data_IF_670103759125
#
_entry.id   IF_670103759125
#
_cell.length_a   1.000
_cell.length_b   1.000
_cell.length_c   1.000
_cell.angle_alpha   90.00
_cell.angle_beta   90.00
_cell.angle_gamma   90.00
#
_symmetry.space_group_name_H-M   'P 1'
#
loop_
_entity.id
_entity.type
_entity.pdbx_description
1 polymer ?
#
# COMPACT_ATOMS: atom_id res chain seq x y z
N UNK A 1 -19.92 8.79 25.16
CA UNK A 1 -19.08 8.24 24.78
C UNK A 1 -18.78 6.94 23.98
N UNK A 2 -19.21 6.03 24.52
CA UNK A 2 -19.77 4.65 23.76
C UNK A 2 -20.40 4.87 22.67
N UNK A 3 -21.06 5.71 21.68
CA UNK A 3 -21.68 5.90 20.64
C UNK A 3 -20.54 6.59 20.16
N UNK A 4 -20.25 7.58 20.21
CA UNK A 4 -18.32 8.20 19.70
C UNK A 4 -17.58 7.44 19.35
N UNK A 5 -17.31 6.33 20.32
CA UNK A 5 -15.96 5.69 19.97
C UNK A 5 -16.30 4.51 18.84
N UNK A 6 -17.70 3.87 19.01
CA UNK A 6 -17.89 3.65 17.58
C UNK A 6 -17.83 4.11 15.96
N UNK A 7 -19.07 5.33 16.30
CA UNK A 7 -19.00 5.79 15.21
C UNK A 7 -17.36 6.37 14.82
N UNK A 8 -16.43 6.76 15.56
CA UNK A 8 -15.28 7.25 15.47
C UNK A 8 -14.55 6.24 14.41
N UNK A 9 -14.61 4.97 15.20
CA UNK A 9 -14.03 3.90 14.56
C UNK A 9 -14.49 2.88 13.66
N UNK A 10 -15.69 2.99 13.54
CA UNK A 10 -16.28 2.63 12.10
C UNK A 10 -16.13 3.51 10.85
N UNK A 11 -15.99 4.97 10.95
CA UNK A 11 -15.83 6.21 9.98
C UNK A 11 -14.08 5.96 9.76
N UNK A 12 -13.54 5.66 10.79
CA UNK A 12 -12.24 5.50 10.60
C UNK A 12 -11.75 4.04 9.70
N UNK A 13 -12.16 2.99 10.06
CA UNK A 13 -12.28 1.96 9.19
C UNK A 13 -12.54 2.17 7.88
N UNK A 14 -14.34 2.55 7.81
CA UNK A 14 -14.65 3.44 6.28
C UNK A 14 -14.00 3.92 5.71
N UNK A 15 -13.12 5.26 5.96
CA UNK A 15 -11.87 5.41 4.97
C UNK A 15 -10.98 4.94 4.82
N UNK A 16 -10.65 4.06 5.49
CA UNK A 16 -10.04 2.86 4.74
C UNK A 16 -10.53 1.90 3.49
N UNK A 17 -11.49 1.29 4.19
CA UNK A 17 -11.95 0.74 3.11
C UNK A 17 -12.51 2.02 1.64
N UNK A 18 -13.05 2.24 1.84
CA UNK A 18 -13.38 3.42 0.51
C UNK A 18 -11.73 3.87 -0.30
N UNK A 19 -10.69 4.31 0.49
CA UNK A 19 -9.67 4.83 -0.03
C UNK A 19 -8.91 3.39 -0.85
N UNK A 20 -8.90 2.31 -0.25
CA UNK A 20 -8.23 0.68 -0.76
C UNK A 20 -9.37 0.37 -2.09
N UNK A 21 -10.60 0.39 -1.85
CA UNK A 21 -11.53 0.04 -2.99
C UNK A 21 -10.75 1.36 -3.77
N UNK A 22 -10.25 2.76 -3.85
CA UNK A 22 -9.99 3.51 -4.53
C UNK A 22 -9.05 3.22 -5.38
N UNK A 23 -7.88 2.68 -4.44
CA UNK A 23 -6.72 2.07 -4.87
C UNK A 23 -6.33 0.79 -6.07
N UNK A 24 -7.64 0.04 -5.84
CA UNK A 24 -8.01 -1.19 -6.66
C UNK A 24 -8.72 -0.67 -7.69
N UNK A 25 -9.36 0.24 -7.69
CA UNK A 25 -9.66 1.17 -9.45
C UNK A 25 -8.26 1.71 -10.17
N UNK A 26 -8.07 2.52 -9.37
CA UNK A 26 -6.74 2.97 -10.33
C UNK A 26 -5.55 2.81 -10.37
N UNK A 27 -5.11 2.09 -9.41
CA UNK A 27 -4.20 1.36 -9.71
C UNK A 27 -3.67 -0.41 -10.21
N UNK A 28 -4.82 -1.24 -9.25
CA UNK A 28 -4.96 -2.20 -9.88
C UNK A 28 -4.95 -2.67 -10.94
N UNK A 29 -6.01 -1.96 -11.42
CA UNK A 29 -7.11 -1.71 -12.82
C UNK A 29 -6.68 -0.93 -13.83
N UNK A 30 -5.41 -0.66 -13.51
CA UNK A 30 -4.61 0.52 -14.38
C UNK A 30 -4.51 0.14 -15.87
N UNK A 31 -4.00 -1.19 -15.79
CA UNK A 31 -3.66 -1.91 -17.40
C UNK A 31 -4.67 -2.40 -17.92
N UNK A 32 -6.00 -2.67 -16.92
CA UNK A 32 -7.44 -3.00 -17.98
C UNK A 32 -8.10 -1.60 -18.28
N UNK A 33 -7.70 0.25 -17.99
CA UNK A 33 -8.03 0.97 -17.80
C UNK A 33 -7.29 1.46 -18.98
N UNK A 34 -5.71 1.11 -19.45
CA UNK A 34 -4.62 2.38 -20.25
C UNK A 34 -4.85 1.32 -21.67
N UNK A 35 -4.51 -0.26 -21.27
CA UNK A 35 -4.31 -1.16 -22.68
C UNK A 35 -5.43 -0.62 -23.56
N UNK A 36 -6.96 -0.92 -23.13
CA UNK A 36 -7.66 -0.46 -24.40
C UNK A 36 -7.59 0.93 -25.11
N UNK A 37 -6.57 2.23 -24.28
CA UNK A 37 -6.90 3.44 -24.87
C UNK A 37 -5.39 3.30 -25.73
N UNK A 38 -4.53 2.40 -25.99
CA UNK A 38 -3.92 2.09 -27.08
C UNK A 38 -2.25 2.07 -25.97
N UNK A 39 -2.21 2.09 -24.71
CA UNK A 39 -1.18 2.11 -24.19
C UNK A 39 0.11 0.90 -23.97
N UNK A 40 0.97 0.91 -23.99
CA UNK A 40 1.52 -0.25 -23.87
C UNK A 40 2.09 -0.92 -22.53
N UNK A 41 2.29 -1.75 -22.31
CA UNK A 41 2.84 -2.00 -20.85
C UNK A 41 4.12 -1.13 -20.56
N UNK A 42 4.88 -1.21 -20.97
CA UNK A 42 6.33 -0.38 -20.85
C UNK A 42 5.46 1.23 -20.31
N UNK A 43 4.92 1.73 -21.32
CA UNK A 43 4.05 3.38 -20.79
C UNK A 43 3.65 3.16 -19.47
N UNK A 44 2.46 2.10 -18.81
CA UNK A 44 1.66 2.02 -17.92
C UNK A 44 3.07 1.52 -16.97
N UNK A 45 3.62 0.90 -17.30
CA UNK A 45 4.71 0.65 -15.96
C UNK A 45 5.32 2.09 -15.45
N UNK A 46 5.42 2.79 -16.94
CA UNK A 46 6.42 4.16 -16.45
C UNK A 46 5.34 5.10 -15.75
N UNK A 47 4.22 5.42 -16.47
CA UNK A 47 2.97 6.44 -15.83
C UNK A 47 3.05 5.68 -13.97
N UNK A 48 3.05 4.31 -13.75
CA UNK A 48 2.77 4.01 -11.71
C UNK A 48 4.30 4.41 -11.55
N UNK A 49 5.48 3.97 -12.53
CA UNK A 49 6.83 4.56 -11.50
C UNK A 49 7.07 5.98 -11.42
N UNK A 50 6.22 7.22 -12.61
CA UNK A 50 6.34 8.44 -12.38
C UNK A 50 5.34 8.95 -11.49
N UNK A 51 4.28 8.36 -11.08
CA UNK A 51 3.52 8.67 -9.98
C UNK A 51 4.14 8.06 -8.48
N UNK A 52 4.75 6.93 -8.56
CA UNK A 52 5.67 6.60 -7.30
C UNK A 52 6.11 7.91 -6.64
N UNK A 53 7.57 8.57 -7.68
CA UNK A 53 8.16 9.17 -7.63
C UNK A 53 7.37 10.50 -7.21
N UNK A 54 6.71 11.01 -7.96
CA UNK A 54 5.79 11.92 -7.30
C UNK A 54 5.17 12.45 -5.69
N UNK A 55 4.82 11.13 -5.36
CA UNK A 55 4.11 10.51 -4.29
C UNK A 55 5.18 10.90 -3.22
N UNK A 56 6.53 10.39 -3.40
CA UNK A 56 7.76 10.75 -2.43
C UNK A 56 7.72 11.86 -1.99
N UNK A 57 7.65 12.68 -3.23
CA UNK A 57 8.09 13.80 -3.03
C UNK A 57 6.55 15.18 -2.17
N UNK A 58 5.48 14.61 -2.99
CA UNK A 58 4.34 14.81 -2.13
C UNK A 58 3.82 14.64 -0.71
N UNK A 59 4.13 13.85 -0.38
CA UNK A 59 3.64 13.04 1.01
C UNK A 59 4.82 14.28 2.28
N UNK A 60 6.02 14.18 2.05
CA UNK A 60 6.57 15.46 2.90
C UNK A 60 5.95 16.43 2.95
N UNK A 61 5.71 17.71 1.76
CA UNK A 61 4.97 18.59 1.38
C UNK A 61 3.82 18.54 1.61
N UNK A 62 3.29 17.80 1.73
CA UNK A 62 1.55 17.56 2.50
C UNK A 62 1.98 17.64 3.53
N UNK A 63 2.42 16.83 4.49
CA UNK A 63 2.72 16.99 5.75
C UNK A 63 3.24 18.22 6.53
N UNK A 64 4.40 18.66 5.93
CA UNK A 64 4.80 19.85 6.22
C UNK A 64 3.96 20.93 5.97
N UNK A 65 2.83 21.09 4.76
CA UNK A 65 1.61 21.73 4.93
C UNK A 65 0.46 22.03 5.75
N UNK A 66 0.01 21.11 6.30
CA UNK A 66 -0.96 20.67 7.55
C UNK A 66 -0.11 20.80 8.47
N UNK A 67 0.96 20.46 8.73
CA UNK A 67 1.78 20.78 10.46
C UNK A 67 2.03 22.41 10.63
N UNK A 68 2.46 23.39 9.15
CA UNK A 68 2.22 24.76 9.19
C UNK A 68 1.04 25.69 9.10
N UNK A 69 -0.23 24.79 8.55
CA UNK A 69 -1.31 25.49 8.40
C UNK A 69 -2.22 25.98 9.75
N UNK A 70 -2.45 27.07 10.18
CA UNK A 70 -3.48 27.26 11.48
C UNK A 70 -4.79 27.21 10.62
N UNK A 71 -5.02 27.21 9.41
CA UNK A 71 -6.14 27.39 9.11
C UNK A 71 -6.96 25.77 9.07
N UNK A 72 -6.05 24.82 7.97
CA UNK A 72 -6.43 23.22 7.41
C UNK A 72 -5.87 22.29 8.44
N UNK A 73 -7.18 21.67 8.86
CA UNK A 73 -6.34 20.43 9.61
C UNK A 73 -6.45 19.47 8.95
N UNK A 74 -5.84 18.15 9.31
CA UNK A 74 -5.23 16.63 8.33
C UNK A 74 -6.84 16.14 8.11
N UNK A 75 -8.28 16.37 8.60
CA UNK A 75 -8.83 15.77 8.13
C UNK A 75 -9.30 17.01 6.54
N UNK A 76 -9.24 17.90 7.27
CA UNK A 76 -10.03 18.95 5.77
C UNK A 76 -8.61 19.08 5.01
N UNK A 77 -7.48 18.56 5.07
CA UNK A 77 -6.70 18.15 3.58
C UNK A 77 -6.78 17.13 3.13
N UNK A 78 -7.13 15.88 4.04
CA UNK A 78 -7.78 14.98 3.46
C UNK A 78 -9.19 15.17 2.38
N UNK A 79 -9.74 15.72 2.92
CA UNK A 79 -10.87 16.33 2.22
C UNK A 79 -10.78 16.83 0.69
N UNK A 80 -9.96 18.03 0.94
CA UNK A 80 -9.16 19.00 -0.12
C UNK A 80 -8.87 17.80 -1.53
N UNK A 81 -7.79 16.99 -1.17
CA UNK A 81 -6.72 16.21 -1.86
C UNK A 81 -8.07 15.02 -2.24
N UNK A 82 -9.08 14.55 -1.77
CA UNK A 82 -10.42 13.74 -2.27
C UNK A 82 -11.21 14.44 -3.47
N UNK A 83 -11.52 15.66 -3.35
CA UNK A 83 -12.09 16.32 -4.07
C UNK A 83 -11.20 17.04 -5.37
N UNK A 84 -9.82 17.27 -5.20
CA UNK A 84 -8.96 16.97 -6.41
C UNK A 84 -9.08 16.31 -6.88
N UNK A 85 -9.12 14.28 -6.00
CA UNK A 85 -8.57 13.58 -6.92
C UNK A 85 -9.91 13.19 -7.93
N UNK A 86 -10.91 13.23 -7.34
CA UNK A 86 -12.71 13.31 -7.87
C UNK A 86 -12.57 14.38 -9.01
N UNK A 87 -11.96 15.50 -9.27
CA UNK A 87 -11.73 16.43 -10.37
C UNK A 87 -10.88 16.02 -11.22
N UNK A 88 -9.49 14.85 -10.61
CA UNK A 88 -8.94 14.16 -11.96
C UNK A 88 -9.43 13.17 -12.86
N UNK A 89 -10.36 12.50 -11.53
CA UNK A 89 -11.02 11.13 -12.37
C UNK A 89 -11.95 11.77 -13.10
N UNK A 90 -12.49 12.76 -12.61
CA UNK A 90 -13.93 13.50 -13.90
C UNK A 90 -13.15 13.43 -15.22
N UNK A 91 -11.84 13.67 -15.21
CA UNK A 91 -11.46 13.88 -16.64
C UNK A 91 -11.32 12.63 -17.70
N UNK A 92 -11.25 11.35 -16.86
CA UNK A 92 -11.37 10.26 -17.27
C UNK A 92 -12.71 9.51 -18.37
N UNK A 93 -13.72 10.31 -17.94
CA UNK A 93 -14.85 10.59 -18.38
C UNK A 93 -14.90 10.44 -20.32
N UNK A 94 -13.91 11.61 -20.80
CA UNK A 94 -14.01 11.97 -21.75
C UNK A 94 -12.94 12.00 -22.42
N UNK A 95 -11.71 10.78 -21.90
CA UNK A 95 -10.69 10.55 -21.99
C UNK A 95 -10.99 8.67 -23.11
N UNK A 96 -11.41 9.04 -24.60
CA UNK A 96 -11.35 7.31 -25.08
C UNK A 96 -10.34 7.01 -25.74
N UNK A 97 -9.18 7.69 -25.89
CA UNK A 97 -7.78 7.46 -26.72
C UNK A 97 -6.51 7.91 -26.18
N UNK A 98 -5.40 7.43 -26.53
CA UNK A 98 -4.11 7.62 -25.73
C UNK A 98 -3.87 8.95 -25.95
N UNK A 99 -3.47 9.59 -25.07
CA UNK A 99 -3.28 11.20 -25.26
C UNK A 99 -1.94 11.55 -24.26
N UNK A 100 -1.56 12.39 -24.44
CA UNK A 100 -0.15 13.67 -23.30
C UNK A 100 -1.05 13.28 -22.29
N UNK A 101 -2.17 14.65 -22.46
CA UNK A 101 -3.50 14.71 -21.02
C UNK A 101 -3.52 13.28 -20.50
N UNK A 102 -4.56 12.18 -20.93
CA UNK A 102 -4.78 10.87 -20.44
C UNK A 102 -3.23 10.48 -19.35
N UNK A 103 -2.01 10.51 -20.16
CA UNK A 103 -0.96 10.26 -19.58
C UNK A 103 -0.73 11.50 -18.15
N UNK A 104 -0.50 12.08 -18.40
CA UNK A 104 0.04 13.04 -17.02
C UNK A 104 -1.30 13.57 -15.76
N UNK A 105 -2.58 12.74 -16.52
CA UNK A 105 -3.86 12.97 -15.58
C UNK A 105 -3.71 11.42 -14.78
N UNK A 106 -3.65 10.83 -15.12
CA UNK A 106 -3.39 9.32 -14.41
C UNK A 106 -1.95 9.37 -13.66
N UNK A 107 -0.72 9.62 -14.30
CA UNK A 107 0.35 10.19 -13.08
C UNK A 107 -0.07 10.78 -11.90
N UNK A 108 -0.68 11.78 -12.21
CA UNK A 108 -1.45 12.67 -11.18
C UNK A 108 -2.25 11.63 -10.00
N UNK A 109 -3.77 11.16 -10.69
CA UNK A 109 -4.53 10.62 -9.47
C UNK A 109 -3.60 9.53 -9.26
N UNK A 110 -2.63 8.72 -9.98
CA UNK A 110 -1.83 7.77 -9.13
C UNK A 110 -1.24 8.07 -7.79
N UNK A 111 -0.35 9.61 -7.97
CA UNK A 111 0.39 9.99 -7.13
C UNK A 111 -0.08 10.78 -6.12
N UNK A 112 -1.16 11.41 -6.18
CA UNK A 112 -2.00 11.83 -5.34
C UNK A 112 -2.85 11.26 -4.37
N UNK A 113 -3.11 9.77 -4.87
CA UNK A 113 -3.97 8.95 -4.65
C UNK A 113 -2.95 8.07 -3.04
N UNK A 114 -1.96 7.87 -3.89
CA UNK A 114 -0.41 7.56 -2.84
C UNK A 114 -0.04 8.01 -2.36
N UNK A 115 -0.06 9.37 -2.11
CA UNK A 115 0.68 10.83 -1.12
C UNK A 115 -0.44 10.94 -0.09
N UNK A 116 -1.89 10.76 -0.31
CA UNK A 116 -2.92 10.47 1.07
C UNK A 116 -2.71 9.29 1.92
N UNK A 117 -2.13 8.31 1.39
CA UNK A 117 -1.98 7.06 2.34
C UNK A 117 -1.02 7.12 3.64
N UNK A 118 -0.23 7.62 4.21
CA UNK A 118 0.23 8.24 4.98
C UNK A 118 -0.48 9.24 5.81
N UNK A 119 -1.06 10.55 5.75
CA UNK A 119 -1.86 11.07 6.48
C UNK A 119 -3.29 10.33 6.71
N UNK A 120 -3.90 8.79 6.08
CA UNK A 120 -4.95 8.37 6.32
C UNK A 120 -4.60 7.47 7.50
N UNK A 121 -2.92 7.07 7.81
CA UNK A 121 -2.52 6.31 8.35
C UNK A 121 -2.28 7.32 9.93
N UNK A 122 -1.59 8.59 10.10
CA UNK A 122 -1.72 9.15 11.20
C UNK A 122 -3.08 10.29 11.71
N UNK A 123 -3.81 9.96 10.98
CA UNK A 123 -5.73 10.75 11.32
C UNK A 123 -5.98 9.19 12.78
N UNK A 124 -5.30 8.39 12.66
CA UNK A 124 -5.99 7.56 14.00
C UNK A 124 -5.52 8.35 15.58
N UNK A 125 -4.02 8.43 15.08
CA UNK A 125 -3.75 9.93 16.09
C UNK A 125 -4.40 11.05 16.51
N UNK A 126 -4.86 11.65 15.43
CA UNK A 126 -5.44 12.92 15.34
C UNK A 126 -6.88 12.46 16.36
N UNK A 127 -7.47 11.48 15.53
CA UNK A 127 -8.97 11.32 16.40
C UNK A 127 -8.77 10.48 17.97
N UNK A 128 -7.72 10.14 18.75
CA UNK A 128 -7.24 9.46 19.76
C UNK A 128 -7.33 10.73 20.78
N UNK A 129 -7.04 12.01 20.37
CA UNK A 129 -6.90 13.29 20.58
C UNK A 129 -8.31 13.37 21.36
N UNK A 130 -9.73 13.41 20.79
CA UNK A 130 -10.63 13.49 21.21
C UNK A 130 -11.16 12.46 22.44
N UNK A 131 -10.22 11.89 22.91
CA UNK A 131 -10.05 10.70 23.99
C UNK A 131 -10.59 9.33 23.62
N UNK A 132 -11.05 8.91 22.60
CA UNK A 132 -11.87 7.95 22.03
C UNK A 132 -10.47 7.27 21.55
N UNK A 133 -10.30 5.42 22.27
CA UNK A 133 -9.55 4.54 21.74
C UNK A 133 -10.13 4.37 20.33
N UNK A 134 -8.67 4.47 19.30
CA UNK A 134 -9.14 3.91 18.07
C UNK A 134 -8.30 2.55 17.82
N UNK A 135 -8.96 1.76 17.19
CA UNK A 135 -8.46 0.26 16.78
C UNK A 135 -8.12 0.12 15.42
N UNK A 136 -6.52 0.88 15.50
CA UNK A 136 -5.97 1.06 14.24
C UNK A 136 -5.92 -0.35 13.02
N UNK A 137 -5.37 -1.59 13.84
CA UNK A 137 -5.56 -2.87 13.20
C UNK A 137 -6.20 -3.39 12.70
N UNK A 138 -7.94 -3.11 13.54
CA UNK A 138 -9.26 -3.56 12.66
C UNK A 138 -9.49 -2.66 11.86
N UNK A 139 -9.18 -1.24 11.95
CA UNK A 139 -9.69 -0.42 10.88
C UNK A 139 -9.29 -0.16 9.55
N UNK A 140 -7.61 -0.82 9.91
CA UNK A 140 -6.84 -0.75 8.64
C UNK A 140 -7.41 -2.43 7.95
N UNK A 141 -7.48 -3.31 8.83
CA UNK A 141 -8.16 -4.59 7.90
C UNK A 141 -9.81 -4.35 7.07
N UNK A 142 -10.29 -3.61 7.72
CA UNK A 142 -11.62 -3.10 6.52
C UNK A 142 -10.93 -2.33 5.45
N UNK A 143 -9.88 -1.81 5.20
CA UNK A 143 -9.13 -1.30 4.38
C UNK A 143 -9.22 -2.91 3.14
N UNK A 144 -8.42 -3.87 3.61
CA UNK A 144 -8.25 -4.82 2.46
C UNK A 144 -9.83 -6.01 2.39
N UNK A 145 -10.42 -5.70 3.32
CA UNK A 145 -11.74 -6.53 2.78
C UNK A 145 -12.56 -5.25 1.87
N UNK A 146 -12.32 -4.22 1.99
CA UNK A 146 -13.43 -3.48 0.99
C UNK A 146 -12.64 -3.32 -0.26
N UNK A 147 -11.26 -3.39 -0.87
CA UNK A 147 -10.48 -4.33 -1.09
C UNK A 147 -10.84 -4.80 -1.77
N UNK A 148 -10.64 -6.45 -1.20
CA UNK A 148 -11.24 -7.48 -1.57
C UNK A 148 -12.68 -7.49 -2.33
N UNK A 149 -13.63 -7.01 -1.50
CA UNK A 149 -15.12 -7.12 -1.92
C UNK A 149 -14.85 -6.18 -3.40
N UNK A 150 -14.47 -5.36 -3.57
CA UNK A 150 -14.32 -4.39 -4.90
C UNK A 150 -13.82 -5.22 -5.97
N UNK A 151 -12.82 -5.78 -6.03
CA UNK A 151 -11.70 -6.40 -7.01
C UNK A 151 -12.89 -7.47 -7.27
N UNK A 152 -13.56 -8.51 -6.14
CA UNK A 152 -14.00 -9.10 -6.82
C UNK A 152 -15.96 -8.73 -7.57
N UNK A 153 -16.28 -8.08 -7.45
CA UNK A 153 -17.20 -7.41 -8.60
C UNK A 153 -16.80 -6.72 -9.61
N UNK A 154 -15.80 -5.70 -9.51
CA UNK A 154 -14.96 -5.32 -10.64
C UNK A 154 -14.29 -5.46 -11.69
N UNK A 155 -13.93 -6.83 -11.71
CA UNK A 155 -13.35 -7.65 -12.53
C UNK A 155 -14.68 -7.95 -13.84
N UNK A 156 -15.65 -8.84 -12.91
CA UNK A 156 -16.35 -9.15 -13.55
C UNK A 156 -17.17 -8.08 -14.25
N UNK A 157 -17.35 -6.67 -14.05
CA UNK A 157 -18.22 -5.48 -14.46
C UNK A 157 -17.09 -5.34 -15.50
N UNK A 158 -15.83 -4.86 -15.30
CA UNK A 158 -15.06 -4.57 -16.59
C UNK A 158 -15.31 -5.57 -17.94
N UNK A 159 -15.44 -7.08 -17.34
CA UNK A 159 -15.33 -7.73 -18.28
C UNK A 159 -16.83 -8.05 -19.06
N UNK A 160 -17.97 -7.23 -18.19
CA UNK A 160 -19.65 -7.37 -18.98
C UNK A 160 -19.51 -6.20 -19.69
N UNK A 161 -19.13 -5.38 -19.15
CA UNK A 161 -19.15 -3.57 -19.30
C UNK A 161 -18.26 -2.43 -20.23
N UNK A 162 -16.54 -3.31 -20.19
CA UNK A 162 -15.96 -2.63 -20.85
C UNK A 162 -15.23 -1.79 -19.86
N UNK A 163 -13.88 -0.82 -20.10
CA UNK A 163 -13.23 -0.47 -19.47
C UNK A 163 -13.95 1.39 -18.77
N UNK A 164 -14.96 1.51 -19.36
CA UNK A 164 -15.61 2.50 -19.42
C UNK A 164 -15.96 2.39 -17.72
N UNK A 165 -16.24 1.63 -17.37
CA UNK A 165 -17.00 1.29 -15.60
C UNK A 165 -16.11 1.56 -14.65
N UNK A 166 -14.61 2.06 -14.86
CA UNK A 166 -13.83 2.22 -14.32
C UNK A 166 -13.56 3.26 -13.53
N UNK A 167 -13.76 4.88 -14.46
CA UNK A 167 -14.19 6.36 -13.80
C UNK A 167 -15.31 6.26 -12.90
N UNK A 168 -16.31 5.34 -13.73
CA UNK A 168 -17.90 5.26 -12.52
C UNK A 168 -17.66 5.07 -10.93
N UNK A 169 -16.84 4.09 -11.30
CA UNK A 169 -16.18 3.02 -10.11
C UNK A 169 -15.51 4.15 -8.93
N UNK A 170 -14.42 4.73 -10.01
CA UNK A 170 -13.40 5.68 -9.27
C UNK A 170 -14.29 6.79 -8.66
N UNK A 171 -15.34 7.47 -9.25
CA UNK A 171 -15.73 8.10 -8.91
C UNK A 171 -16.98 8.07 -7.34
N UNK A 172 -17.40 6.89 -7.95
CA UNK A 172 -18.34 6.55 -6.62
C UNK A 172 -17.62 6.03 -5.24
N UNK A 173 -16.36 5.37 -5.46
CA UNK A 173 -15.53 5.13 -4.18
C UNK A 173 -14.64 6.47 -3.60
N UNK A 174 -14.19 7.68 -4.39
CA UNK A 174 -13.77 8.74 -3.86
C UNK A 174 -15.21 9.45 -3.74
N UNK A 175 -16.42 9.75 -3.70
CA UNK A 175 -17.72 9.94 -3.32
C UNK A 175 -18.04 9.44 -2.17
N UNK A 176 -18.12 8.35 -1.63
CA UNK A 176 -17.92 7.50 -0.55
C UNK A 176 -17.03 7.68 0.45
N UNK A 177 -15.62 8.25 0.07
CA UNK A 177 -14.79 8.40 0.61
C UNK A 177 -14.59 9.42 1.80
N UNK A 178 -15.52 10.66 0.46
CA UNK A 178 -15.39 12.31 1.15
C UNK A 178 -16.60 12.35 2.17
N UNK A 179 -17.63 11.55 1.77
CA UNK A 179 -18.76 11.40 2.66
C UNK A 179 -18.09 10.93 4.40
N UNK A 180 -17.39 9.97 4.14
CA UNK A 180 -16.92 9.69 5.46
C UNK A 180 -16.05 10.26 5.91
N UNK A 181 -15.50 10.99 5.22
CA UNK A 181 -14.31 11.99 5.76
C UNK A 181 -15.38 13.05 6.40
N UNK A 182 -16.33 13.47 5.82
CA UNK A 182 -17.22 14.52 6.26
C UNK A 182 -17.82 14.08 7.68
N UNK A 183 -18.75 12.71 7.59
CA UNK A 183 -19.00 12.25 8.75
C UNK A 183 -17.72 11.93 10.07
N UNK A 184 -16.67 11.35 10.02
CA UNK A 184 -15.65 11.14 10.61
C UNK A 184 -15.34 12.65 11.31
N UNK A 185 -15.14 14.42 10.73
CA UNK A 185 -15.09 14.72 11.05
C UNK A 185 -16.41 15.58 12.05
N UNK A 186 -17.41 15.66 11.46
CA UNK A 186 -18.40 16.24 12.47
C UNK A 186 -18.66 15.30 13.32
N UNK A 187 -18.25 13.99 13.78
CA UNK A 187 -18.45 13.31 14.57
C UNK A 187 -17.27 13.70 15.84
N UNK A 188 -15.79 14.04 15.25
CA UNK A 188 -14.57 13.96 15.92
C UNK A 188 -15.02 15.64 16.66
N UNK A 189 -15.21 16.71 15.74
CA UNK A 189 -15.38 18.18 16.40
C UNK A 189 -16.46 18.10 17.68
N UNK A 190 -17.61 17.12 17.47
CA UNK A 190 -18.41 16.69 18.64
C UNK A 190 -18.22 16.11 19.63
N UNK A 191 -17.07 15.54 19.55
CA UNK A 191 -16.17 14.79 20.38
C UNK A 191 -15.58 15.88 21.12
N UNK A 192 -14.56 16.72 20.63
CA UNK A 192 -13.93 17.74 21.33
C UNK A 192 -14.49 18.66 21.97
N UNK A 193 -15.92 18.89 21.28
CA UNK A 193 -17.12 20.16 21.90
C UNK A 193 -17.01 19.40 23.60
N UNK A 194 -17.66 17.94 23.35
CA UNK A 194 -18.14 17.36 24.68
C UNK A 194 -17.02 17.13 25.99
N UNK A 195 -15.56 17.58 25.14
CA UNK A 195 -14.58 17.79 26.47
C UNK A 195 -14.12 19.18 26.96
N UNK A 196 -14.55 20.06 25.82
CA UNK A 196 -14.15 21.08 26.35
C UNK A 196 -12.92 21.77 25.82
N UNK A 197 -12.65 20.94 25.05
CA UNK A 197 -11.16 20.81 23.78
C UNK A 197 -11.63 21.95 22.92
N UNK A 198 -10.79 23.26 22.68
CA UNK A 198 -10.65 24.02 21.57
C UNK A 198 -10.35 23.93 20.56
N UNK A 199 -10.76 24.75 19.43
CA UNK A 199 -10.17 23.59 18.20
C UNK A 199 -8.97 25.05 17.72
N UNK A 200 -8.65 25.90 18.96
CA UNK A 200 -7.49 26.50 19.10
C UNK A 200 -6.15 25.51 19.55
N UNK A 201 -6.74 25.36 20.95
CA UNK A 201 -5.79 24.06 22.12
C UNK A 201 -5.26 22.70 20.99
N UNK A 202 -5.99 22.30 20.17
CA UNK A 202 -6.16 21.54 19.83
C UNK A 202 -4.94 21.82 18.60
N UNK A 203 -4.76 22.68 17.76
CA UNK A 203 -3.77 23.16 17.01
C UNK A 203 -2.43 23.30 18.01
N UNK A 204 -2.42 23.79 18.78
CA UNK A 204 -1.29 24.35 19.56
C UNK A 204 -0.56 22.87 20.43
N UNK A 205 -1.32 22.10 20.98
CA UNK A 205 -1.19 20.25 20.97
C UNK A 205 -0.40 19.41 19.69
N UNK A 206 -0.69 20.13 19.22
CA UNK A 206 -0.27 19.09 17.51
C UNK A 206 1.03 20.16 17.54
N UNK A 207 1.15 21.28 16.99
CA UNK A 207 1.96 22.03 16.77
C UNK A 207 3.78 21.21 18.07
N UNK A 208 3.27 21.49 19.15
CA UNK A 208 4.68 21.06 20.06
C UNK A 208 4.71 19.86 19.82
N UNK A 209 3.92 18.48 19.79
CA UNK A 209 4.20 17.46 19.27
C UNK A 209 5.09 17.03 18.29
N UNK A 210 4.93 17.99 17.31
CA UNK A 210 5.30 18.14 15.90
C UNK A 210 7.08 18.29 16.38
N UNK A 211 7.48 19.30 17.02
CA UNK A 211 8.66 19.98 17.25
C UNK A 211 9.35 19.32 18.07
N UNK A 212 8.87 18.22 18.63
CA UNK A 212 9.79 17.14 19.77
C UNK A 212 10.37 16.37 18.82
N UNK A 213 9.80 15.79 17.94
CA UNK A 213 9.86 14.47 16.60
C UNK A 213 10.85 15.25 15.45
N UNK A 214 11.09 16.17 15.44
CA UNK A 214 12.02 17.07 14.28
C UNK A 214 13.34 17.28 14.68
N UNK A 215 13.99 15.88 15.15
CA UNK A 215 15.30 15.37 14.90
C UNK A 215 15.54 15.13 13.55
N UNK A 216 16.61 15.35 12.67
CA UNK A 216 16.94 15.75 11.44
C UNK A 216 17.50 14.19 11.14
N UNK A 217 16.05 13.82 10.46
CA UNK A 217 16.70 12.32 10.15
C UNK A 217 17.54 12.23 9.14
N UNK A 218 18.98 12.37 9.72
CA UNK A 218 20.26 11.93 8.64
C UNK A 218 20.36 10.50 8.28
N UNK A 219 19.41 10.07 7.08
CA UNK A 219 19.52 9.02 6.43
C UNK A 219 20.77 8.15 6.21
N UNK A 220 21.66 8.94 5.96
CA UNK A 220 23.18 9.01 5.42
C UNK A 220 23.85 8.15 6.43
N UNK A 221 24.00 8.81 7.47
CA UNK A 221 24.85 8.08 8.73
C UNK A 221 24.20 6.86 9.44
N UNK A 222 22.85 6.77 9.25
CA UNK A 222 22.22 5.56 10.02
C UNK A 222 22.42 4.48 8.48
N UNK A 223 22.38 4.71 7.35
CA UNK A 223 22.84 3.06 6.58
C UNK A 223 24.47 2.95 6.26
N UNK A 224 25.06 3.97 7.23
CA UNK A 224 26.70 3.20 7.02
C UNK A 224 26.68 2.54 8.42
N UNK A 225 26.27 3.22 9.31
CA UNK A 225 26.28 2.37 10.64
C UNK A 225 25.34 0.96 11.01
N UNK A 226 24.64 0.94 10.06
CA UNK A 226 23.74 0.19 9.76
C UNK A 226 23.81 -0.99 8.29
N UNK A 227 24.89 -1.52 8.01
CA UNK A 227 24.77 -2.08 7.50
C UNK A 227 24.38 -3.03 7.21
N UNK A 228 24.46 -4.52 7.68
CA UNK A 228 23.52 -5.23 7.79
C UNK A 228 22.21 -5.26 7.34
N UNK A 229 21.79 -4.36 7.85
CA UNK A 229 19.69 -3.71 8.05
C UNK A 229 19.97 -3.27 6.28
N UNK A 230 21.08 -2.67 5.43
CA UNK A 230 20.33 -2.16 4.68
C UNK A 230 20.97 -3.36 3.63
N UNK A 231 21.86 -4.31 3.67
CA UNK A 231 21.83 -5.89 3.37
C UNK A 231 20.64 -6.01 3.05
N UNK A 232 19.85 -6.70 4.30
CA UNK A 232 18.37 -6.95 4.61
C UNK A 232 17.71 -6.53 3.28
N UNK A 233 17.66 -5.07 3.82
CA UNK A 233 16.26 -4.00 2.65
C UNK A 233 16.67 -4.13 1.30
N UNK A 234 17.90 -4.72 0.91
CA UNK A 234 18.42 -5.58 -0.65
C UNK A 234 17.63 -6.71 -1.40
N UNK A 235 17.70 -7.24 -0.11
CA UNK A 235 16.76 -8.44 -0.48
C UNK A 235 15.04 -8.02 -0.41
N UNK A 236 14.63 -6.95 0.43
CA UNK A 236 13.32 -6.72 0.77
C UNK A 236 12.82 -6.15 -0.74
N UNK A 237 13.61 -5.46 -1.64
CA UNK A 237 13.68 -4.96 -2.82
C UNK A 237 13.51 -6.01 -4.06
N UNK A 238 14.10 -7.42 -3.44
CA UNK A 238 14.12 -8.42 -4.13
C UNK A 238 12.48 -9.14 -3.94
N UNK A 239 12.31 -9.48 -2.69
CA UNK A 239 10.85 -10.25 -2.67
C UNK A 239 9.49 -9.09 -3.04
N UNK A 240 10.05 -7.62 -2.30
CA UNK A 240 8.90 -6.92 -3.00
C UNK A 240 8.33 -7.02 -4.69
N UNK A 241 9.35 -7.32 -5.45
CA UNK A 241 9.21 -6.82 -7.09
C UNK A 241 8.54 -7.53 -7.50
N UNK A 242 8.49 -9.10 -6.80
CA UNK A 242 7.52 -9.59 -7.60
C UNK A 242 6.16 -9.33 -7.09
N UNK A 243 5.62 -8.68 -5.71
CA UNK A 243 3.85 -8.48 -5.14
C UNK A 243 3.83 -7.27 -6.16
N UNK A 244 4.72 -6.24 -6.59
CA UNK A 244 4.30 -4.91 -7.17
C UNK A 244 4.25 -5.77 -8.60
N UNK A 245 5.03 -6.64 -9.51
CA UNK A 245 4.81 -7.23 -10.57
C UNK A 245 3.37 -7.53 -10.56
N UNK A 246 2.69 -8.53 -9.84
CA UNK A 246 1.51 -9.04 -9.47
C UNK A 246 0.40 -8.20 -9.22
N UNK A 247 0.44 -7.18 -8.27
CA UNK A 247 -0.20 -6.06 -8.37
C UNK A 247 -0.42 -5.27 -9.26
N UNK A 248 0.28 -5.02 -10.35
CA UNK A 248 0.64 -4.01 -11.53
C UNK A 248 -0.16 -4.99 -12.82
N UNK A 249 0.91 -5.79 -12.96
CA UNK A 249 0.63 -6.78 -14.26
C UNK A 249 -0.77 -7.60 -14.50
N UNK A 250 -1.50 -7.94 -13.08
CA UNK A 250 -2.44 -9.36 -12.74
C UNK A 250 -3.14 -9.22 -14.06
N UNK A 251 -3.50 -8.23 -14.63
CA UNK A 251 -4.47 -8.83 -16.47
C UNK A 251 -3.35 -9.67 -17.39
N UNK A 252 -2.14 -9.00 -17.49
CA UNK A 252 -1.01 -9.53 -18.52
C UNK A 252 -0.96 -11.14 -17.78
N UNK A 253 -0.82 -11.20 -16.92
CA UNK A 253 -0.71 -12.58 -16.17
C UNK A 253 -1.97 -13.73 -16.67
N UNK A 254 -3.02 -13.12 -15.87
CA UNK A 254 -4.24 -14.03 -16.03
C UNK A 254 -4.45 -14.69 -17.21
N UNK A 255 -4.52 -13.42 -18.50
CA UNK A 255 -4.22 -13.53 -20.06
C UNK A 255 -3.47 -14.23 -20.53
N UNK A 256 -2.56 -14.68 -20.09
CA UNK A 256 -1.35 -15.43 -20.13
C UNK A 256 -1.85 -16.90 -20.45
N UNK A 257 -2.62 -17.39 -19.56
CA UNK A 257 -3.13 -18.51 -19.00
C UNK A 257 -4.49 -18.61 -19.90
N UNK A 258 -4.99 -18.18 -20.56
CA UNK A 258 -6.62 -17.86 -21.09
C UNK A 258 -7.53 -17.71 -19.74
N UNK A 259 -7.49 -16.61 -18.51
CA UNK A 259 -8.43 -16.41 -18.00
C UNK A 259 -8.84 -14.70 -18.21
N UNK A 260 -9.33 -14.31 -17.74
CA UNK A 260 -10.42 -12.57 -17.98
C UNK A 260 -10.17 -11.87 -17.16
N UNK A 261 -11.25 -10.83 -17.04
CA UNK A 261 -10.88 -9.44 -16.09
C UNK A 261 -11.21 -9.92 -15.37
N UNK A 262 -12.68 -10.91 -15.04
CA UNK A 262 -13.20 -11.08 -13.88
C UNK A 262 -12.31 -12.07 -13.47
N UNK A 263 -11.57 -13.20 -13.78
CA UNK A 263 -10.42 -13.69 -12.87
C UNK A 263 -9.30 -12.99 -12.52
N UNK A 264 -8.47 -11.99 -13.33
CA UNK A 264 -8.15 -10.90 -12.56
C UNK A 264 -8.87 -10.19 -11.35
N UNK A 265 -10.08 -9.77 -11.07
CA UNK A 265 -10.41 -8.92 -10.18
C UNK A 265 -11.15 -10.72 -8.70
N UNK A 266 -10.88 -11.47 -9.08
CA UNK A 266 -10.89 -12.65 -8.25
C UNK A 266 -9.74 -13.26 -7.78
N UNK A 267 -8.88 -13.17 -8.77
CA UNK A 267 -7.10 -13.11 -7.96
C UNK A 267 -6.70 -12.53 -7.01
N UNK A 268 -7.00 -10.98 -7.50
CA UNK A 268 -6.66 -9.30 -6.47
C UNK A 268 -7.67 -9.29 -5.36
N UNK A 269 -8.99 -10.10 -5.23
CA UNK A 269 -9.92 -10.48 -4.29
C UNK A 269 -9.21 -11.45 -3.11
N UNK A 270 -9.18 -12.33 -3.22
CA UNK A 270 -8.18 -13.51 -3.09
C UNK A 270 -6.95 -13.24 -2.29
N UNK A 271 -6.02 -12.15 -3.24
CA UNK A 271 -4.57 -12.24 -2.45
C UNK A 271 -5.10 -10.88 -0.98
N UNK A 272 -6.13 -10.29 -1.16
CA UNK A 272 -6.31 -8.79 -0.24
C UNK A 272 -7.17 -9.64 0.98
N UNK A 273 -8.17 -10.81 0.73
CA UNK A 273 -8.67 -11.39 1.55
C UNK A 273 -7.89 -12.21 2.45
N UNK A 274 -6.40 -13.34 1.89
CA UNK A 274 -5.69 -13.85 2.52
C UNK A 274 -4.79 -13.55 3.35
N UNK A 275 -4.71 -11.90 3.68
CA UNK A 275 -4.02 -11.24 4.27
C UNK A 275 -4.83 -11.10 5.38
N UNK A 276 -5.84 -11.06 5.38
CA UNK A 276 -6.76 -10.56 6.70
C UNK A 276 -6.30 -11.48 7.94
N UNK A 277 -6.78 -12.86 7.82
CA UNK A 277 -6.02 -13.89 8.69
C UNK A 277 -4.71 -13.55 9.13
N UNK A 278 -4.21 -13.51 8.58
CA UNK A 278 -2.40 -13.22 8.93
C UNK A 278 -1.95 -12.11 9.72
N UNK A 279 -2.55 -10.99 9.33
CA UNK A 279 -2.64 -9.71 9.98
C UNK A 279 -3.61 -10.01 11.49
N UNK A 280 -4.64 -10.89 11.45
CA UNK A 280 -5.44 -10.56 12.65
C UNK A 280 -4.57 -11.80 13.63
N UNK A 281 -3.96 -12.58 13.48
CA UNK A 281 -3.63 -13.47 14.23
C UNK A 281 -2.13 -14.01 14.23
N UNK A 282 -1.17 -12.26 13.75
CA UNK A 282 -0.01 -11.92 13.58
C UNK A 282 0.59 -11.92 15.65
N UNK A 283 -0.19 -12.03 16.23
CA UNK A 283 0.40 -11.89 17.74
C UNK A 283 0.49 -13.07 18.17
N UNK A 284 -0.46 -14.02 17.94
CA UNK A 284 -0.72 -15.55 18.16
C UNK A 284 0.34 -16.08 17.78
N UNK A 285 1.02 -15.84 16.23
CA UNK A 285 2.20 -16.14 15.66
C UNK A 285 3.35 -16.32 16.28
N UNK A 286 3.25 -14.38 16.81
CA UNK A 286 5.15 -13.73 17.20
C UNK A 286 4.69 -14.64 18.31
N UNK A 287 3.77 -14.84 18.93
CA UNK A 287 4.49 -15.17 20.73
C UNK A 287 4.72 -16.64 20.87
N UNK A 288 4.79 -17.65 19.73
CA UNK A 288 5.45 -19.05 19.37
C UNK A 288 7.14 -18.85 18.16
N UNK A 289 6.90 -17.58 17.88
CA UNK A 289 8.10 -17.91 16.79
C UNK A 289 8.77 -16.46 16.81
N UNK A 290 9.54 -16.44 16.90
CA UNK A 290 10.32 -15.02 16.61
C UNK A 290 10.37 -14.63 15.40
N UNK A 291 10.25 -13.19 15.30
CA UNK A 291 10.32 -12.35 13.71
C UNK A 291 11.36 -12.35 13.05
N UNK A 292 12.36 -12.97 13.26
CA UNK A 292 13.74 -13.57 12.38
C UNK A 292 12.85 -14.87 11.66
N UNK A 293 12.67 -15.30 12.18
CA UNK A 293 11.80 -16.74 11.65
C UNK A 293 11.04 -16.57 10.90
N UNK A 294 9.76 -15.89 11.01
CA UNK A 294 8.89 -15.46 10.25
C UNK A 294 9.53 -14.74 9.22
N UNK A 295 9.98 -13.91 8.99
CA UNK A 295 10.63 -13.18 8.22
C UNK A 295 10.99 -14.24 7.31
N UNK A 296 12.22 -15.04 7.69
CA UNK A 296 12.22 -16.08 6.63
C UNK A 296 11.54 -16.83 5.67
N UNK A 297 10.45 -17.72 6.68
CA UNK A 297 9.23 -18.38 6.04
C UNK A 297 8.58 -17.59 5.19
N UNK A 298 8.61 -16.38 5.60
CA UNK A 298 7.61 -14.88 4.86
C UNK A 298 8.21 -15.28 3.08
N UNK A 299 10.14 -14.68 3.50
CA UNK A 299 10.68 -14.50 2.48
C UNK A 299 10.93 -16.14 1.38
N UNK A 300 10.59 -17.13 1.89
CA UNK A 300 10.48 -18.80 0.97
C UNK A 300 9.24 -18.73 0.23
N UNK A 301 8.05 -18.10 1.12
CA UNK A 301 6.75 -18.51 0.62
C UNK A 301 6.11 -17.20 -0.37
N UNK A 302 6.70 -15.95 -0.65
CA UNK A 302 6.97 -15.20 -1.88
C UNK A 302 8.01 -15.85 -3.01
N UNK A 303 8.57 -16.65 -2.86
CA UNK A 303 9.36 -17.25 -4.08
C UNK A 303 8.66 -18.15 -4.30
N UNK A 304 7.97 -18.95 -3.62
CA UNK A 304 7.02 -20.17 -4.03
C UNK A 304 5.85 -19.84 -4.70
N UNK A 305 5.49 -19.06 -4.63
CA UNK A 305 4.28 -18.01 -4.98
C UNK A 305 4.63 -17.83 -6.76
N UNK A 306 5.64 -16.48 -6.98
CA UNK A 306 5.79 -16.68 -7.80
C UNK A 306 6.17 -17.57 -8.91
N UNK A 307 7.33 -18.32 -7.89
CA UNK A 307 7.12 -19.74 -8.94
C UNK A 307 6.19 -20.35 -9.48
N UNK A 308 5.07 -20.97 -8.72
CA UNK A 308 4.22 -21.29 -9.00
C UNK A 308 2.95 -20.47 -9.74
N UNK A 309 2.55 -19.64 -10.05
CA UNK A 309 2.60 -18.25 -11.03
C UNK A 309 2.95 -18.84 -11.85
N UNK A 310 4.58 -18.75 -12.32
CA UNK A 310 5.35 -18.60 -13.18
C UNK A 310 5.43 -20.17 -14.32
N UNK A 311 4.93 -20.72 -13.41
CA UNK A 311 4.93 -22.58 -13.61
C UNK A 311 3.26 -23.08 -13.92
N UNK A 312 2.31 -21.73 -13.90
CA UNK A 312 1.04 -21.84 -13.91
C UNK A 312 0.71 -22.07 -15.54
N UNK A 313 -0.21 -23.11 -16.00
CA UNK A 313 -0.55 -23.26 -17.43
C UNK A 313 -2.13 -23.05 -17.29
N UNK A 314 -2.79 -22.84 -16.22
CA UNK A 314 -4.09 -22.53 -15.78
C UNK A 314 -4.42 -21.94 -14.70
N UNK A 315 -5.77 -21.38 -14.64
CA UNK A 315 -6.19 -20.65 -13.82
C UNK A 315 -6.24 -20.88 -12.29
N UNK A 316 -6.03 -21.80 -11.98
CA UNK A 316 -5.88 -22.91 -11.12
C UNK A 316 -5.10 -22.67 -10.04
N UNK A 317 -4.22 -23.31 -10.57
CA UNK A 317 -2.54 -22.86 -10.24
C UNK A 317 -2.29 -21.74 -9.67
N UNK A 318 -2.83 -21.00 -10.35
CA UNK A 318 -2.65 -18.87 -9.76
C UNK A 318 -3.69 -18.90 -8.77
N UNK A 319 -4.66 -19.42 -8.20
CA UNK A 319 -5.46 -19.30 -7.49
C UNK A 319 -5.05 -20.36 -6.33
N UNK A 320 -4.51 -21.35 -6.50
CA UNK A 320 -3.55 -22.12 -4.93
C UNK A 320 -1.95 -21.23 -4.87
N UNK A 321 -1.55 -20.35 -5.78
CA UNK A 321 -0.77 -20.63 -5.45
C UNK A 321 -0.61 -19.05 -4.47
N UNK A 322 -1.75 -18.46 -4.79
CA UNK A 322 -2.03 -17.09 -3.49
C UNK A 322 -1.91 -17.49 -1.90
N UNK A 323 -2.97 -19.16 -2.04
CA UNK A 323 -2.53 -19.40 -0.63
C UNK A 323 -1.51 -19.28 0.52
N UNK A 324 0.19 -19.13 -0.41
CA UNK A 324 1.48 -18.46 0.14
C UNK A 324 1.02 -17.17 0.48
N UNK A 325 0.34 -16.13 -0.32
CA UNK A 325 0.30 -15.22 0.62
C UNK A 325 0.19 -14.58 1.65
N UNK A 326 -0.99 -15.20 2.14
CA UNK A 326 -1.21 -15.36 3.96
C UNK A 326 0.32 -15.48 4.69
N UNK A 327 0.75 -16.45 4.07
CA UNK A 327 2.59 -16.55 4.96
C UNK A 327 3.87 -16.17 4.15
N UNK A 328 3.79 -15.53 3.32
CA UNK A 328 4.23 -14.32 2.54
C UNK A 328 4.12 -12.82 3.07
N UNK A 329 3.33 -12.76 2.13
CA UNK A 329 3.06 -11.19 2.71
C UNK A 329 2.44 -10.67 3.60
N UNK A 330 1.86 -11.27 3.90
CA UNK A 330 0.57 -11.42 5.23
C UNK A 330 1.25 -11.42 6.64
N UNK A 331 2.58 -12.08 6.63
CA UNK A 331 2.88 -11.97 7.76
C UNK A 331 4.25 -11.07 7.89
N UNK A 332 4.86 -10.87 6.44
CA UNK A 332 6.27 -10.46 6.78
C UNK A 332 6.30 -8.79 6.96
N UNK A 333 4.96 -8.14 6.79
CA UNK A 333 4.84 -6.76 6.65
C UNK A 333 4.73 -6.64 8.84
N UNK A 334 3.89 -7.44 9.09
CA UNK A 334 4.01 -6.73 10.62
C UNK A 334 5.22 -7.40 11.12
N UNK A 335 6.32 -8.78 10.50
CA UNK A 335 7.06 -9.09 11.47
C UNK A 335 8.30 -8.16 11.11
N UNK A 336 8.28 -7.72 9.44
CA UNK A 336 9.56 -6.76 9.48
C UNK A 336 9.21 -5.12 10.26
N UNK A 337 7.69 -5.01 10.91
CA UNK A 337 7.87 -3.73 11.86
C UNK A 337 8.40 -4.29 12.78
N UNK A 338 8.15 -5.03 13.41
CA UNK A 338 8.88 -5.56 14.80
C UNK A 338 10.00 -6.10 14.93
N UNK A 339 10.68 -6.49 14.09
CA UNK A 339 11.87 -6.80 13.58
C UNK A 339 12.76 -5.39 13.58
N UNK A 340 12.56 -4.49 13.17
CA UNK A 340 12.68 -3.34 13.16
C UNK A 340 13.15 -2.37 14.96
N UNK A 341 11.97 -2.62 15.32
CA UNK A 341 12.11 -1.94 16.39
C UNK A 341 13.29 -2.73 17.61
N UNK A 342 12.72 -4.72 17.61
CA UNK A 342 13.82 -5.12 18.30
C UNK A 342 15.30 -5.63 18.23
N UNK A 343 15.32 -4.94 16.90
CA UNK A 343 17.16 -5.09 16.32
C UNK A 343 17.70 -3.75 16.36
N UNK A 344 17.14 -2.88 16.26
CA UNK A 344 17.58 -0.92 16.34
C UNK A 344 17.81 -0.98 17.48
N UNK A 345 18.90 0.11 17.77
CA UNK A 345 19.29 0.91 18.94
C UNK A 345 17.50 1.91 19.05
N UNK A 346 17.85 1.99 20.69
CA UNK A 346 16.71 2.88 21.02
C UNK A 346 17.16 4.36 20.32
N UNK A 347 15.93 5.19 19.70
CA UNK A 347 15.67 6.12 18.72
C UNK A 347 15.66 5.62 17.07
N UNK A 348 16.46 4.82 16.57
CA UNK A 348 17.11 4.64 15.40
C UNK A 348 15.67 3.57 14.91
N UNK A 349 15.01 3.12 15.75
CA UNK A 349 13.34 1.96 14.80
C UNK A 349 12.95 3.17 13.60
N UNK A 350 12.34 4.41 14.00
CA UNK A 350 11.78 5.28 13.43
C UNK A 350 12.86 5.28 11.72
N UNK A 351 13.90 5.34 12.08
CA UNK A 351 14.82 5.54 10.68
C UNK A 351 15.21 4.16 9.85
N UNK A 352 15.22 2.97 10.62
CA UNK A 352 14.88 1.77 9.67
C UNK A 352 13.09 1.28 9.61
N UNK A 353 12.42 2.09 9.76
CA UNK A 353 10.97 1.84 9.23
C UNK A 353 10.96 2.66 7.77
N UNK A 354 11.14 4.18 7.87
CA UNK A 354 11.74 4.93 7.09
C UNK A 354 12.31 4.21 5.83
N UNK A 355 13.53 3.56 6.05
CA UNK A 355 14.48 3.05 5.12
C UNK A 355 13.65 1.98 4.41
N UNK A 356 13.25 0.99 5.42
CA UNK A 356 11.70 0.03 4.51
C UNK A 356 11.11 0.50 3.55
N UNK A 357 10.35 1.42 4.12
CA UNK A 357 9.02 2.11 2.88
C UNK A 357 9.24 2.59 2.19
N UNK A 358 10.83 3.25 1.71
CA UNK A 358 12.10 3.51 0.99
C UNK A 358 11.88 2.83 -0.20
N UNK A 359 12.82 1.40 0.44
CA UNK A 359 12.96 0.10 -0.25
C UNK A 359 11.96 -0.53 -1.11
N UNK A 360 10.73 -0.74 -0.34
CA UNK A 360 9.52 -0.98 -1.04
C UNK A 360 9.08 -0.44 -2.07
N UNK A 361 9.23 0.95 -1.56
CA UNK A 361 8.92 1.92 -2.88
C UNK A 361 10.27 2.13 -4.45
N UNK A 362 11.08 1.93 -4.06
CA UNK A 362 11.94 1.68 -4.84
C UNK A 362 11.63 0.20 -5.79
N UNK A 363 11.37 -0.49 -4.83
CA UNK A 363 11.32 -2.16 -5.91
C UNK A 363 9.92 -2.08 -6.51
N UNK A 364 8.78 -1.02 -5.92
CA UNK A 364 8.09 -1.27 -6.69
C UNK A 364 8.20 -0.27 -7.92
N UNK A 365 8.68 1.02 -7.63
CA UNK A 365 8.99 1.51 -9.07
C UNK A 365 9.80 0.76 -10.38
N UNK A 366 11.12 0.19 -9.82
CA UNK A 366 11.88 -0.96 -10.60
C UNK A 366 10.74 -2.04 -11.42
N UNK A 367 9.93 -2.50 -10.53
CA UNK A 367 8.96 -3.56 -11.10
C UNK A 367 7.75 -2.89 -12.03
N UNK A 368 7.87 -2.18 -11.42
CA UNK A 368 6.29 -1.28 -13.05
C UNK A 368 7.16 -0.95 -13.67
N UNK A 369 8.27 -0.53 -13.88
CA UNK A 369 9.20 -0.07 -15.19
C UNK A 369 9.71 -1.05 -16.43
N UNK A 370 10.63 -2.29 -15.22
CA UNK A 370 10.82 -3.44 -15.81
C UNK A 370 10.36 -4.32 -15.79
N UNK A 371 8.88 -5.11 -15.38
CA UNK A 371 7.88 -5.29 -15.51
C UNK A 371 7.09 -5.24 -17.24
N UNK A 372 6.75 -3.68 -17.29
CA UNK A 372 5.92 -3.16 -18.65
C UNK A 372 6.79 -3.73 -19.66
N UNK A 373 8.22 -3.28 -19.78
CA UNK A 373 9.63 -3.47 -20.48
C UNK A 373 9.61 -5.17 -21.44
N UNK A 374 9.37 -5.71 -20.12
CA UNK A 374 9.85 -7.03 -20.16
C UNK A 374 8.62 -8.09 -21.05
N UNK A 375 6.76 -7.14 -20.39
CA UNK A 375 5.80 -8.30 -21.12
C UNK A 375 5.78 -7.67 -22.21
N UNK A 376 6.11 -6.34 -22.50
CA UNK A 376 6.28 -5.64 -24.29
C UNK A 376 6.94 -6.46 -25.25
N UNK A 377 8.40 -6.98 -24.89
CA UNK A 377 9.17 -7.12 -25.54
C UNK A 377 9.58 -8.91 -25.05
N UNK A 378 9.00 -9.37 -24.18
CA UNK A 378 8.96 -11.04 -24.04
C UNK A 378 7.80 -11.73 -23.20
N UNK A 379 6.98 -11.01 -23.37
CA UNK A 379 5.70 -11.41 -22.84
C UNK A 379 5.66 -11.79 -21.23
N UNK A 380 4.21 -11.97 -20.81
CA UNK A 380 4.00 -11.61 -19.45
C UNK A 380 4.51 -13.26 -18.67
N UNK A 381 4.99 -14.26 -19.61
CA UNK A 381 6.10 -15.16 -18.65
C UNK A 381 7.38 -15.12 -18.55
N UNK A 382 7.81 -14.70 -19.41
CA UNK A 382 9.34 -14.15 -19.22
C UNK A 382 9.38 -12.70 -18.09
N UNK A 383 8.54 -11.80 -17.82
CA UNK A 383 8.47 -11.22 -17.06
C UNK A 383 8.32 -12.15 -15.84
N UNK A 384 7.67 -12.93 -15.37
CA UNK A 384 7.55 -14.07 -13.98
C UNK A 384 8.68 -14.66 -14.06
N UNK A 385 9.25 -15.23 -14.49
CA UNK A 385 10.96 -16.21 -14.88
C UNK A 385 11.68 -15.16 -13.79
N UNK A 386 11.56 -13.92 -14.80
CA UNK A 386 12.35 -12.73 -14.41
C UNK A 386 12.16 -12.50 -12.68
N UNK A 387 11.09 -12.22 -12.64
CA UNK A 387 10.24 -11.89 -11.19
C UNK A 387 10.73 -13.21 -10.18
N UNK A 388 10.75 -13.86 -11.04
CA UNK A 388 10.98 -15.36 -9.71
C UNK A 388 12.51 -15.38 -9.54
N UNK A 389 13.23 -15.50 -10.56
CA UNK A 389 14.98 -15.39 -10.37
C UNK A 389 15.32 -13.81 -8.91
N UNK A 390 14.91 -12.69 -9.39
CA UNK A 390 15.13 -11.74 -8.54
C UNK A 390 14.21 -11.86 -6.87
N UNK A 391 13.19 -12.78 -6.65
CA UNK A 391 12.84 -12.95 -5.79
C UNK A 391 13.65 -13.85 -5.27
N UNK A 392 13.85 -15.11 -5.59
CA UNK A 392 14.75 -16.48 -5.16
C UNK A 392 15.79 -15.58 -4.47
N UNK A 393 16.70 -14.78 -5.69
CA UNK A 393 18.11 -14.05 -4.71
C UNK A 393 17.38 -12.67 -3.41
N UNK A 394 16.43 -12.32 -3.65
CA UNK A 394 15.83 -11.39 -2.63
C UNK A 394 16.00 -12.60 -1.69
N UNK A 395 15.02 -13.33 -1.57
CA UNK A 395 15.08 -14.35 -0.11
C UNK A 395 16.02 -14.64 0.12
N UNK A 396 17.43 -15.52 -0.62
CA UNK A 396 18.30 -15.77 0.05
C UNK A 396 19.48 -14.59 0.89
N UNK A 397 18.99 -13.23 0.12
CA UNK A 397 19.96 -12.28 0.83
C UNK A 397 18.94 -11.94 2.27
N UNK A 398 17.50 -12.21 2.06
CA UNK A 398 16.98 -12.06 3.55
C UNK A 398 16.90 -13.06 4.40
N UNK A 399 16.97 -14.17 4.01
CA UNK A 399 17.22 -15.65 4.86
C UNK A 399 18.85 -15.22 5.51
N UNK A 400 19.80 -14.80 4.92
CA UNK A 400 21.35 -14.52 5.14
C UNK A 400 21.42 -13.69 6.22
N UNK A 401 20.97 -12.39 6.08
CA UNK A 401 20.86 -11.01 6.97
C UNK A 401 20.22 -11.22 8.29
N UNK A 402 19.03 -11.87 8.11
CA UNK A 402 18.29 -12.05 9.48
C UNK A 402 19.24 -13.00 10.18
N UNK A 403 19.70 -13.90 9.75
CA UNK A 403 20.70 -14.96 10.67
C UNK A 403 21.89 -14.33 10.67
N UNK A 404 22.62 -13.83 9.90
CA UNK A 404 23.57 -12.79 10.62
C UNK A 404 23.40 -11.72 11.73
N UNK A 405 21.98 -11.41 11.47
CA UNK A 405 21.79 -10.45 12.77
C UNK A 405 21.47 -11.60 14.25
N UNK A 406 20.90 -11.77 13.81
CA UNK A 406 20.52 -13.21 15.06
C UNK A 406 21.69 -13.41 16.16
N UNK A 407 22.66 -13.92 15.42
CA UNK A 407 23.76 -14.39 15.47
C UNK A 407 24.73 -13.19 15.84
N UNK A 408 25.00 -12.28 15.77
CA UNK A 408 24.69 -10.57 16.48
C UNK A 408 25.05 -10.57 17.94
N UNK A 409 23.43 -10.69 17.84
CA UNK A 409 22.68 -10.12 18.82
C UNK A 409 22.98 -11.17 19.95
N UNK A 410 23.36 -12.38 20.19
CA UNK A 410 23.60 -13.32 20.91
C UNK A 410 24.98 -13.43 21.36
N UNK A 411 25.69 -12.79 20.51
CA UNK A 411 27.31 -12.91 20.77
C UNK A 411 27.65 -11.33 21.25
N UNK A 412 26.03 -10.47 21.91
CA UNK A 412 26.36 -9.27 22.29
C UNK A 412 25.31 -9.26 23.86
N UNK A 413 24.72 -10.28 23.80
CA UNK A 413 23.79 -10.89 25.06
C UNK A 413 24.51 -11.17 25.79
#
# INVERSE_FOLDING_TARGET
MKKLTWTLNAGYGGIHATYWMFYGVSNSFASAFLLPRGYSNAEIGVILAAASIIAVFLQPIMADFVDRSRKISLIGMSQLCTILLMVLEAVLFVTEHKSLGLYVVFIMIVAWMTALQPLFNSLSFKLEESGVHINFGVCRSLGSLGYSLLCAFLGTLVEKMGSEVLPVTGEMTLAALLITLIIVKRTFDKACAQRGITEKEEREAEHEALEEVRDEINLWSFIRENKLFLVLNLGVVGIYFSNAVLNSFMLQIVNDVGGTSEDMGRVLSLMAFLEIPALFFFDNVRARFSCGSILKVAAVCFGVKVGLIYLAKSMWLIYAAHVFQTFGFGLFLPAMVVFIDETMRKGEAVKGQALFTVMTTVSAMIASVLGGVLIDTSGAKFMLLVSTIITAVGAAVVIMAVNKTEINNKTTS
#
